data_IF_112234122561
#
_entry.id   IF_112234122561
#
_cell.length_a   1.000
_cell.length_b   1.000
_cell.length_c   1.000
_cell.angle_alpha   90.00
_cell.angle_beta   90.00
_cell.angle_gamma   90.00
#
_symmetry.space_group_name_H-M   'P 1'
#
loop_
_entity.id
_entity.type
_entity.pdbx_description
1 polymer ?
#
# COMPACT_ATOMS: atom_id res chain seq x y z
N UNK A 1 -30.17 -4.92 -26.92
CA UNK A 1 -28.55 -5.12 -27.50
C UNK A 1 -27.43 -4.29 -27.15
N UNK A 2 -26.38 -4.66 -26.25
CA UNK A 2 -25.21 -3.99 -26.15
C UNK A 2 -24.61 -3.70 -27.56
N UNK A 3 -24.41 -2.79 -27.89
CA UNK A 3 -23.43 -1.94 -28.36
C UNK A 3 -22.16 -2.06 -27.81
N UNK A 4 -20.96 -2.66 -28.32
CA UNK A 4 -19.57 -1.79 -27.72
C UNK A 4 -19.39 -1.15 -29.03
N UNK A 5 -18.81 0.02 -28.58
CA UNK A 5 -18.44 1.53 -29.31
C UNK A 5 -17.24 1.57 -28.91
N UNK A 6 -16.26 1.72 -29.76
CA UNK A 6 -14.84 2.11 -29.73
C UNK A 6 -14.45 3.14 -30.02
N UNK A 7 -14.15 3.78 -29.31
CA UNK A 7 -14.37 5.82 -29.48
C UNK A 7 -12.94 5.95 -30.30
N UNK A 8 -12.84 6.77 -31.30
CA UNK A 8 -11.33 7.17 -31.95
C UNK A 8 -10.89 8.05 -30.96
N UNK A 9 -9.23 8.30 -30.70
CA UNK A 9 -8.45 9.17 -29.91
C UNK A 9 -9.08 10.54 -29.94
N UNK A 10 -8.46 11.85 -29.04
CA UNK A 10 -8.47 13.19 -29.36
C UNK A 10 -6.69 12.99 -29.57
N UNK A 11 -6.79 13.93 -30.55
CA UNK A 11 -6.06 14.65 -30.83
C UNK A 11 -5.42 16.10 -29.89
N UNK A 12 -4.22 16.10 -29.02
CA UNK A 12 -3.80 16.68 -27.96
C UNK A 12 -2.66 15.94 -27.70
N UNK A 13 -1.48 16.63 -28.16
CA UNK A 13 0.26 15.89 -28.30
C UNK A 13 0.67 16.27 -26.80
N UNK A 14 0.86 14.71 -25.74
CA UNK A 14 1.46 14.51 -24.44
C UNK A 14 2.51 13.61 -24.85
N UNK A 15 3.28 13.63 -24.16
CA UNK A 15 4.44 12.72 -24.71
C UNK A 15 4.16 11.37 -24.12
N UNK A 16 5.30 10.55 -24.85
CA UNK A 16 4.75 9.48 -25.10
C UNK A 16 5.49 8.33 -24.09
N UNK A 17 4.34 7.90 -23.33
CA UNK A 17 4.86 6.51 -21.85
C UNK A 17 3.91 6.96 -20.88
N UNK A 18 3.28 7.87 -20.95
CA UNK A 18 1.46 8.02 -19.92
C UNK A 18 -0.07 7.11 -20.21
N UNK A 19 0.37 7.15 -21.56
CA UNK A 19 -1.37 6.31 -22.14
C UNK A 19 -1.59 4.76 -21.74
N UNK A 20 -0.60 3.89 -21.59
CA UNK A 20 -0.47 2.88 -21.74
C UNK A 20 -1.12 1.82 -19.92
N UNK A 21 -1.23 3.14 -19.43
CA UNK A 21 -1.24 2.67 -17.80
C UNK A 21 -2.70 3.09 -17.18
N UNK A 22 -3.38 3.50 -18.10
CA UNK A 22 -4.92 4.03 -17.82
C UNK A 22 -5.97 3.60 -18.36
N UNK A 23 -5.82 2.05 -19.08
CA UNK A 23 -6.68 1.39 -19.64
C UNK A 23 -7.79 0.44 -18.64
N UNK A 24 -7.22 0.06 -17.48
CA UNK A 24 -7.67 -0.75 -16.77
C UNK A 24 -8.63 0.01 -16.10
N UNK A 25 -9.72 -0.59 -16.87
CA UNK A 25 -11.47 -0.07 -16.14
C UNK A 25 -12.25 1.02 -16.33
N UNK A 26 -12.91 1.65 -17.08
CA UNK A 26 -13.80 2.69 -17.36
C UNK A 26 -15.11 1.84 -18.14
N UNK A 27 -16.14 1.44 -17.58
CA UNK A 27 -17.44 0.50 -17.64
C UNK A 27 -18.57 1.54 -17.75
N UNK A 28 -18.95 2.12 -18.86
CA UNK A 28 -20.14 2.82 -19.10
C UNK A 28 -21.22 2.31 -19.44
N UNK A 29 -22.30 1.95 -18.55
CA UNK A 29 -23.70 1.41 -19.18
C UNK A 29 -24.59 2.78 -19.39
N UNK A 30 -24.83 2.58 -20.58
CA UNK A 30 -25.79 3.38 -21.19
C UNK A 30 -27.42 2.70 -20.97
N UNK A 31 -28.44 3.02 -19.91
CA UNK A 31 -29.94 2.57 -20.01
C UNK A 31 -31.26 3.27 -20.61
N UNK A 32 -31.63 3.12 -21.99
CA UNK A 32 -32.43 4.11 -22.47
C UNK A 32 -34.01 3.48 -22.22
N UNK A 33 -34.56 4.15 -21.46
CA UNK A 33 -35.99 3.76 -20.99
C UNK A 33 -36.98 4.82 -22.32
N UNK A 34 -37.60 3.10 -22.77
CA UNK A 34 -38.36 3.61 -24.08
C UNK A 34 -39.92 4.63 -24.06
N UNK A 35 -40.25 4.28 -22.86
CA UNK A 35 -41.13 5.83 -22.59
C UNK A 35 -41.34 6.77 -22.21
N UNK A 36 -39.87 7.11 -21.28
CA UNK A 36 -40.17 8.40 -21.15
C UNK A 36 -39.00 9.52 -21.71
N UNK A 37 -38.46 9.16 -22.64
CA UNK A 37 -37.31 9.60 -23.43
C UNK A 37 -36.26 10.48 -22.73
N UNK A 38 -36.54 9.57 -21.29
CA UNK A 38 -34.89 9.87 -20.35
C UNK A 38 -33.37 9.35 -20.65
N UNK A 39 -32.68 10.06 -20.84
CA UNK A 39 -31.34 9.15 -20.96
C UNK A 39 -30.59 9.00 -19.53
N UNK A 40 -30.21 8.11 -18.67
CA UNK A 40 -29.64 8.45 -17.93
C UNK A 40 -28.05 7.87 -17.99
N UNK A 41 -26.92 8.29 -17.59
CA UNK A 41 -25.93 7.90 -18.07
C UNK A 41 -24.75 7.94 -16.47
N UNK A 42 -24.49 6.84 -16.15
CA UNK A 42 -23.82 6.11 -15.18
C UNK A 42 -22.58 5.94 -15.59
N UNK A 43 -21.51 6.43 -14.37
CA UNK A 43 -20.24 6.35 -14.70
C UNK A 43 -19.60 5.44 -13.48
N UNK A 44 -19.14 4.42 -13.22
CA UNK A 44 -18.93 3.52 -12.17
C UNK A 44 -17.39 3.62 -12.49
N UNK A 45 -16.68 4.24 -11.38
CA UNK A 45 -15.25 3.89 -10.78
C UNK A 45 -15.40 2.36 -10.21
N UNK A 46 -14.34 1.96 -11.02
CA UNK A 46 -14.07 0.09 -9.93
C UNK A 46 -12.90 0.84 -9.26
N UNK A 47 -13.39 0.38 -8.08
CA UNK A 47 -11.99 0.05 -6.95
C UNK A 47 -12.08 -0.74 -6.82
N UNK A 48 -10.99 -1.08 -7.01
CA UNK A 48 -10.47 -2.51 -7.23
C UNK A 48 -10.15 -3.03 -5.58
N UNK A 49 -11.02 -4.32 -5.35
CA UNK A 49 -10.82 -4.63 -3.92
C UNK A 49 -9.55 -5.50 -4.62
N UNK A 50 -8.50 -5.51 -4.00
CA UNK A 50 -7.09 -5.81 -4.11
C UNK A 50 -7.37 -7.82 -3.42
N UNK A 51 -7.54 -8.63 -4.42
CA UNK A 51 -7.51 -9.85 -3.33
C UNK A 51 -6.29 -10.56 -3.81
N UNK A 52 -5.77 -10.41 -2.92
CA UNK A 52 -4.31 -11.33 -2.99
C UNK A 52 -4.30 -12.83 -2.79
N UNK A 53 -3.42 -13.32 -3.84
CA UNK A 53 -3.06 -14.62 -3.87
C UNK A 53 -2.03 -15.29 -2.89
N UNK A 54 -2.14 -15.88 -1.95
CA UNK A 54 -0.97 -15.97 -1.55
C UNK A 54 -0.57 -17.20 -2.65
N UNK A 55 1.24 -17.51 -3.07
CA UNK A 55 1.60 -18.24 -3.19
C UNK A 55 1.34 -20.46 -2.73
N UNK A 56 0.05 -19.73 -2.10
CA UNK A 56 -0.06 -21.73 -1.85
C UNK A 56 -1.52 -21.78 -2.16
N UNK A 57 -2.50 -20.60 -2.83
CA UNK A 57 -4.01 -21.12 -3.17
C UNK A 57 -4.57 -20.77 -2.38
N UNK A 58 -4.86 -20.56 -1.18
CA UNK A 58 -5.95 -20.56 -0.15
C UNK A 58 -6.29 -19.05 0.74
N UNK A 59 -7.07 -18.82 0.78
CA UNK A 59 -7.99 -17.45 1.79
C UNK A 59 -7.39 -16.00 1.37
N UNK A 60 -8.24 -15.41 0.65
CA UNK A 60 -8.81 -14.02 0.85
C UNK A 60 -8.46 -13.54 2.54
N UNK A 61 -7.75 -12.69 2.52
CA UNK A 61 -7.55 -11.69 3.12
C UNK A 61 -7.55 -10.48 2.99
N UNK A 62 -8.61 -9.96 3.95
CA UNK A 62 -9.19 -8.34 3.81
C UNK A 62 -8.10 -7.31 3.89
N UNK A 63 -7.28 -6.59 3.10
CA UNK A 63 -6.31 -6.09 3.25
C UNK A 63 -6.36 -4.63 3.31
N UNK A 64 -6.16 -3.51 4.33
CA UNK A 64 -6.61 -2.50 4.29
C UNK A 64 -5.38 -1.55 3.99
N UNK A 65 -5.81 -0.67 3.21
CA UNK A 65 -4.65 0.23 2.96
C UNK A 65 -4.51 1.77 4.15
N UNK A 66 -3.14 1.66 4.43
CA UNK A 66 -2.25 2.26 5.60
C UNK A 66 -1.68 3.27 5.42
N UNK A 67 -1.37 4.51 5.88
CA UNK A 67 -0.49 5.40 5.50
C UNK A 67 0.60 5.92 6.81
N UNK A 68 1.50 6.30 6.27
CA UNK A 68 2.58 6.37 7.79
C UNK A 68 2.11 7.83 8.16
N UNK A 69 1.53 8.40 9.20
CA UNK A 69 0.87 8.94 9.83
C UNK A 69 2.07 10.24 10.82
N UNK A 70 3.12 9.43 11.87
CA UNK A 70 3.92 10.12 12.21
C UNK A 70 5.45 8.67 12.14
N UNK A 71 6.13 9.49 12.39
CA UNK A 71 7.69 9.05 12.90
C UNK A 71 8.04 10.14 13.66
N UNK A 72 8.42 9.91 15.01
CA UNK A 72 8.87 10.62 15.90
C UNK A 72 10.41 10.15 16.80
N UNK A 73 11.71 10.84 16.50
CA UNK A 73 13.07 10.34 16.27
C UNK A 73 13.05 11.13 17.85
N UNK A 74 13.76 10.45 18.59
CA UNK A 74 14.25 11.30 19.82
C UNK A 74 15.87 10.78 20.20
N UNK A 75 16.44 11.62 20.35
CA UNK A 75 18.17 11.02 19.95
C UNK A 75 18.39 10.17 21.32
N UNK A 76 18.08 10.54 22.47
CA UNK A 76 18.05 10.02 23.85
C UNK A 76 17.28 8.66 23.83
N UNK A 77 16.10 8.41 23.60
CA UNK A 77 15.42 7.21 23.25
C UNK A 77 16.04 5.98 22.61
N UNK A 78 16.33 4.66 23.19
CA UNK A 78 16.25 3.67 22.22
C UNK A 78 15.68 3.18 20.82
N UNK A 79 14.12 3.35 21.82
CA UNK A 79 13.02 3.27 20.88
C UNK A 79 12.48 4.71 20.51
N UNK A 80 11.98 4.71 18.73
CA UNK A 80 10.92 5.62 18.36
C UNK A 80 9.68 5.36 18.09
N UNK A 81 9.24 6.52 17.88
CA UNK A 81 7.72 6.13 17.62
C UNK A 81 7.28 5.99 16.12
N UNK A 82 6.79 5.05 15.57
CA UNK A 82 6.24 4.96 14.22
C UNK A 82 4.42 4.66 14.33
N UNK A 83 3.65 5.82 13.76
CA UNK A 83 2.66 5.33 13.70
C UNK A 83 2.14 5.46 12.19
N UNK A 84 0.76 4.24 11.96
CA UNK A 84 0.18 4.37 10.57
C UNK A 84 -1.11 4.72 11.07
N UNK A 85 -1.61 4.62 10.13
CA UNK A 85 -3.28 5.44 9.78
C UNK A 85 -3.44 4.42 8.86
N UNK A 86 -5.14 4.13 8.98
CA UNK A 86 -5.88 3.34 7.87
C UNK A 86 -6.52 4.79 7.03
N UNK A 87 -6.00 4.89 5.51
CA UNK A 87 -6.79 5.40 4.92
C UNK A 87 -8.06 6.21 4.73
N UNK A 88 -8.27 5.49 4.99
CA UNK A 88 -10.10 5.49 4.78
C UNK A 88 -10.85 5.19 5.76
N UNK A 89 -10.46 5.25 7.36
CA UNK A 89 -10.97 5.04 8.79
C UNK A 89 -10.33 5.77 9.93
N UNK A 90 -10.30 5.36 11.49
CA UNK A 90 -9.68 5.73 12.14
C UNK A 90 -8.92 5.05 12.77
N UNK A 91 -8.69 3.94 12.87
CA UNK A 91 -7.46 2.80 13.02
C UNK A 91 -6.14 3.31 12.52
N UNK A 92 -5.39 2.36 13.63
CA UNK A 92 -4.29 3.13 14.11
C UNK A 92 -2.96 1.71 14.35
N UNK A 93 -2.26 1.66 13.83
CA UNK A 93 -1.09 0.94 14.07
C UNK A 93 0.02 2.06 14.32
N UNK A 94 0.05 1.33 16.23
CA UNK A 94 1.42 1.99 16.96
C UNK A 94 2.57 1.31 17.17
N UNK A 95 3.85 1.00 16.26
CA UNK A 95 5.06 0.49 16.21
C UNK A 95 6.02 1.08 17.03
N UNK A 96 6.74 0.59 17.91
CA UNK A 96 8.47 1.37 18.67
C UNK A 96 9.24 0.29 17.41
N UNK A 97 10.15 1.42 16.98
CA UNK A 97 11.33 0.70 16.06
C UNK A 97 12.76 1.32 16.69
N UNK A 98 14.00 1.22 16.22
CA UNK A 98 15.10 1.50 16.59
C UNK A 98 15.33 2.67 15.91
N UNK A 99 16.18 3.38 16.53
CA UNK A 99 16.80 4.66 15.71
C UNK A 99 17.56 4.43 15.10
N UNK A 100 18.19 3.35 14.35
CA UNK A 100 18.65 3.37 13.08
C UNK A 100 17.48 2.91 12.09
N UNK A 101 16.30 2.43 12.12
CA UNK A 101 15.33 1.90 11.44
C UNK A 101 14.91 3.20 11.32
N UNK A 102 14.37 3.72 12.40
CA UNK A 102 14.07 5.30 11.94
C UNK A 102 14.43 6.42 11.39
N UNK A 103 15.57 6.70 11.48
CA UNK A 103 17.05 7.46 10.73
C UNK A 103 16.69 6.97 9.20
N UNK A 104 16.79 5.54 9.05
CA UNK A 104 16.67 5.02 7.24
C UNK A 104 15.10 5.45 6.99
N UNK A 105 13.98 5.35 7.62
CA UNK A 105 12.58 5.83 7.19
C UNK A 105 12.73 6.80 6.92
N UNK A 106 13.25 8.20 8.14
CA UNK A 106 12.77 9.37 7.76
C UNK A 106 13.71 10.31 6.53
N UNK A 107 14.83 9.20 6.17
CA UNK A 107 15.87 10.02 5.11
C UNK A 107 15.24 9.98 3.90
N UNK A 108 14.11 8.69 3.43
CA UNK A 108 13.83 8.09 2.50
C UNK A 108 12.90 8.87 2.22
N UNK A 109 11.41 8.92 3.35
CA UNK A 109 10.46 10.19 3.09
C UNK A 109 10.60 11.57 3.03
N UNK A 110 12.11 12.30 3.79
CA UNK A 110 12.35 13.46 3.24
C UNK A 110 12.95 13.15 1.80
N UNK A 111 13.46 12.63 0.85
CA UNK A 111 13.94 12.17 -0.51
C UNK A 111 15.32 12.64 -0.41
N UNK A 112 16.11 12.41 0.70
CA UNK A 112 17.59 12.81 1.16
C UNK A 112 18.57 12.35 0.21
N UNK A 113 19.65 13.06 -0.97
CA UNK A 113 20.32 12.08 -1.54
C UNK A 113 21.42 11.87 -0.80
N UNK A 114 21.96 10.73 -0.84
CA UNK A 114 23.19 10.16 -0.79
C UNK A 114 24.42 10.12 -1.63
N UNK A 115 25.51 10.17 -0.99
CA UNK A 115 26.90 10.63 -1.72
C UNK A 115 27.15 8.81 -2.42
N UNK A 116 26.69 7.80 -1.45
CA UNK A 116 26.91 6.61 -2.15
C UNK A 116 25.32 5.39 -1.56
N UNK A 117 25.06 4.28 -2.11
CA UNK A 117 23.88 3.54 -2.00
C UNK A 117 24.27 3.03 -0.13
N UNK A 118 23.16 3.18 0.36
CA UNK A 118 23.01 2.74 2.06
C UNK A 118 22.41 0.97 1.78
N UNK A 119 22.39 0.47 2.63
CA UNK A 119 21.42 -0.77 3.14
C UNK A 119 20.64 -0.98 1.88
N UNK A 120 18.95 -0.33 2.28
CA UNK A 120 17.97 -0.44 1.60
C UNK A 120 18.33 -0.05 0.11
N UNK A 121 19.41 1.32 -0.06
CA UNK A 121 19.71 1.74 -1.90
C UNK A 121 20.12 0.31 -2.20
N UNK A 122 20.92 -0.76 -1.55
CA UNK A 122 21.61 -1.92 -1.83
C UNK A 122 20.66 -2.65 -1.98
N UNK A 123 19.74 -3.05 -1.33
CA UNK A 123 18.46 -3.90 -1.86
C UNK A 123 17.79 -3.43 -2.81
N UNK A 124 17.20 -2.34 -2.99
CA UNK A 124 16.57 -2.09 -4.04
C UNK A 124 17.17 -1.97 -5.45
N UNK A 125 18.52 -1.53 -5.56
CA UNK A 125 19.56 -1.94 -6.62
C UNK A 125 19.75 -3.58 -6.84
N UNK A 126 19.42 -4.56 -6.39
CA UNK A 126 19.69 -5.76 -6.00
C UNK A 126 17.99 -6.53 -6.84
N UNK A 127 17.03 -6.02 -6.22
CA UNK A 127 15.75 -6.33 -6.58
C UNK A 127 15.88 -5.89 -7.80
N UNK A 128 16.30 -5.01 -8.33
CA UNK A 128 16.37 -4.16 -9.74
C UNK A 128 17.11 -5.33 -11.02
N UNK A 129 18.30 -5.78 -10.11
CA UNK A 129 19.31 -6.54 -11.04
C UNK A 129 18.99 -7.63 -11.07
N UNK A 130 18.02 -8.47 -10.73
CA UNK A 130 17.28 -9.66 -10.42
C UNK A 130 16.14 -9.36 -11.26
N UNK A 131 15.74 -8.91 -11.79
CA UNK A 131 14.41 -7.72 -13.13
C UNK A 131 13.26 -7.97 -12.01
N UNK A 132 13.26 -8.12 -10.97
CA UNK A 132 12.18 -8.16 -10.15
C UNK A 132 11.79 -6.29 -9.61
N UNK A 133 10.64 -5.74 -9.27
CA UNK A 133 10.26 -4.39 -8.92
C UNK A 133 9.79 -4.86 -7.13
N UNK A 134 9.87 -4.26 -6.13
CA UNK A 134 8.80 -3.77 -5.27
C UNK A 134 7.40 -3.58 -5.73
N UNK A 135 6.29 -4.08 -4.91
CA UNK A 135 4.90 -3.67 -5.61
C UNK A 135 3.92 -3.14 -4.30
N UNK A 136 4.59 -3.83 -3.02
CA UNK A 136 3.49 -3.18 -1.87
C UNK A 136 4.30 -3.77 -0.95
N UNK A 137 3.79 -3.19 0.75
CA UNK A 137 3.87 -3.96 1.87
C UNK A 137 2.67 -4.81 2.89
N UNK A 138 2.97 -5.67 3.27
CA UNK A 138 1.77 -6.29 4.06
C UNK A 138 2.27 -6.34 5.42
N UNK A 139 1.67 -5.69 6.21
CA UNK A 139 1.94 -5.71 7.90
C UNK A 139 0.66 -7.06 7.84
N UNK A 140 1.03 -8.18 8.19
CA UNK A 140 -0.23 -9.51 7.46
C UNK A 140 -0.07 -9.54 9.45
N UNK A 141 0.73 -9.85 10.47
CA UNK A 141 0.38 -10.45 11.87
C UNK A 141 0.80 -8.82 12.68
N UNK A 142 0.33 -9.22 14.21
CA UNK A 142 0.94 -9.40 15.18
C UNK A 142 1.15 -9.93 15.97
N UNK A 143 2.10 -10.39 17.09
CA UNK A 143 1.91 -10.85 18.23
C UNK A 143 3.07 -10.55 19.58
N UNK A 144 2.63 -10.25 20.48
CA UNK A 144 3.25 -9.81 22.14
C UNK A 144 4.16 -8.31 21.13
N UNK A 145 3.26 -7.48 20.58
CA UNK A 145 3.83 -6.38 20.12
C UNK A 145 4.72 -6.12 19.12
N UNK A 146 5.29 -7.44 18.56
CA UNK A 146 5.65 -7.85 17.81
C UNK A 146 5.04 -7.67 15.88
N UNK A 147 5.42 -7.02 15.41
CA UNK A 147 4.66 -6.64 13.73
C UNK A 147 5.55 -7.37 12.97
N UNK A 148 5.00 -8.34 12.07
CA UNK A 148 5.53 -9.14 10.60
C UNK A 148 4.89 -8.86 9.53
N UNK A 149 5.53 -8.43 8.50
CA UNK A 149 5.48 -7.72 7.30
C UNK A 149 5.93 -8.73 6.09
N UNK A 150 5.12 -8.24 5.31
CA UNK A 150 5.93 -9.12 3.48
C UNK A 150 5.97 -7.82 3.14
N UNK A 151 7.47 -7.60 1.95
CA UNK A 151 7.30 -7.32 1.18
C UNK A 151 7.24 -8.03 -0.04
N UNK A 152 6.21 -7.66 -0.94
CA UNK A 152 5.60 -8.32 -1.83
C UNK A 152 6.62 -7.54 -3.06
N UNK A 153 7.23 -8.49 -3.86
CA UNK A 153 7.71 -8.11 -4.95
C UNK A 153 6.52 -8.34 -6.52
N UNK A 154 7.12 -7.93 -7.55
CA UNK A 154 7.07 -8.89 -8.55
C UNK A 154 8.04 -9.02 -9.58
N UNK A 155 7.62 -9.89 -10.58
CA UNK A 155 8.94 -10.45 -11.28
C UNK A 155 8.73 -12.08 -12.83
N UNK A 156 8.50 -11.05 -13.51
CA UNK A 156 7.99 -11.88 -14.88
C UNK A 156 6.22 -12.23 -14.88
N UNK A 157 5.37 -11.59 -13.67
CA UNK A 157 4.35 -11.21 -13.85
C UNK A 157 3.80 -12.02 -12.85
N UNK A 158 4.65 -12.80 -11.97
CA UNK A 158 4.76 -13.76 -10.72
C UNK A 158 4.94 -12.79 -9.28
N UNK A 159 4.03 -13.14 -8.16
CA UNK A 159 4.42 -12.39 -6.92
C UNK A 159 5.15 -13.01 -5.74
N UNK A 160 6.35 -12.36 -5.84
CA UNK A 160 7.34 -13.36 -4.43
C UNK A 160 6.72 -12.55 -3.37
N UNK A 161 7.07 -13.21 -2.15
CA UNK A 161 6.49 -12.89 -0.63
C UNK A 161 7.53 -13.05 -0.07
N UNK A 162 8.41 -11.67 0.64
CA UNK A 162 9.80 -12.00 1.33
C UNK A 162 9.32 -11.73 2.84
N UNK A 163 9.16 -12.51 3.67
CA UNK A 163 9.59 -12.01 5.09
C UNK A 163 10.16 -10.94 5.61
N UNK A 164 9.89 -10.33 6.20
CA UNK A 164 10.30 -8.84 6.60
C UNK A 164 9.74 -8.49 7.87
N UNK A 165 10.75 -7.17 8.31
CA UNK A 165 10.24 -6.12 9.58
C UNK A 165 9.54 -5.15 8.94
N UNK A 166 8.81 -4.60 9.25
CA UNK A 166 7.80 -3.45 9.07
C UNK A 166 8.61 -2.18 9.05
N UNK A 167 9.83 -2.43 9.67
CA UNK A 167 11.17 -0.96 9.67
C UNK A 167 11.43 -0.90 8.66
N UNK A 168 12.21 -2.09 7.82
CA UNK A 168 13.12 -2.73 6.77
C UNK A 168 12.15 -2.30 5.80
N UNK A 169 10.96 -2.46 5.39
CA UNK A 169 10.01 -3.11 4.13
C UNK A 169 9.61 -1.14 4.16
N UNK A 170 9.37 -0.98 5.10
CA UNK A 170 9.00 0.50 4.82
C UNK A 170 9.88 1.46 4.48
N UNK A 171 10.93 1.50 5.32
CA UNK A 171 12.45 2.23 4.47
C UNK A 171 12.37 1.98 3.58
N UNK A 172 12.44 0.71 2.99
CA UNK A 172 12.66 0.67 1.33
C UNK A 172 11.63 0.82 0.44
N UNK A 173 10.64 0.86 0.05
CA UNK A 173 8.88 1.46 -0.31
C UNK A 173 9.03 2.67 -0.15
N UNK A 174 9.36 3.40 0.98
CA UNK A 174 8.83 4.93 1.26
C UNK A 174 9.52 6.22 0.17
N UNK A 175 10.88 5.42 -0.58
CA UNK A 175 10.79 6.52 -1.29
C UNK A 175 10.28 6.18 -3.08
N UNK A 176 9.99 4.88 -3.18
CA UNK A 176 9.35 4.56 -4.04
C UNK A 176 7.29 4.86 -4.60
N UNK A 177 7.04 5.36 -3.16
CA UNK A 177 5.75 5.63 -2.84
C UNK A 177 4.77 4.37 -3.37
N UNK A 178 5.39 3.63 -3.08
CA UNK A 178 4.35 2.24 -2.77
C UNK A 178 3.40 1.91 -1.75
N UNK A 179 2.17 1.43 -1.78
CA UNK A 179 1.34 1.02 -1.22
C UNK A 179 1.51 0.14 0.20
N UNK A 180 0.99 0.43 1.33
CA UNK A 180 1.32 -0.19 2.49
C UNK A 180 -0.11 -0.92 2.54
N UNK A 181 0.27 -2.19 3.08
CA UNK A 181 -1.33 -2.50 3.68
C UNK A 181 -0.92 -3.29 4.83
N UNK A 182 -2.48 -3.25 5.92
CA UNK A 182 -2.61 -4.51 6.65
C UNK A 182 -3.83 -4.86 7.18
N UNK A 183 -3.19 -6.05 7.93
CA UNK A 183 -4.38 -7.29 7.46
C UNK A 183 -5.38 -6.84 8.07
N UNK A 184 -7.38 -6.84 8.24
CA UNK A 184 -8.09 -6.48 8.64
C UNK A 184 -8.25 -6.83 9.86
N UNK A 185 -7.62 -7.84 10.16
CA UNK A 185 -8.58 -8.78 11.56
C UNK A 185 -7.31 -8.19 12.51
N UNK A 186 -6.21 -7.84 11.90
CA UNK A 186 -4.92 -7.88 13.47
C UNK A 186 -4.68 -6.47 13.09
N UNK A 187 -5.80 -5.48 12.24
CA UNK A 187 -6.63 -3.99 12.13
C UNK A 187 -7.58 -3.68 13.62
N UNK A 188 -8.80 -4.61 13.07
CA UNK A 188 -9.38 -4.46 14.22
C UNK A 188 -9.42 -4.93 15.70
N UNK A 189 -8.64 -6.05 16.09
CA UNK A 189 -8.31 -6.75 16.94
C UNK A 189 -7.04 -5.89 17.84
N UNK A 190 -6.11 -5.09 17.05
CA UNK A 190 -5.60 -4.09 17.77
C UNK A 190 -6.44 -2.97 18.27
N UNK A 191 -7.28 -2.24 17.34
CA UNK A 191 -7.93 -1.18 17.40
C UNK A 191 -8.77 -1.58 19.26
N UNK A 192 -9.64 -2.93 19.54
CA UNK A 192 -10.13 -3.14 20.49
C UNK A 192 -9.19 -3.48 21.68
N UNK A 193 -7.88 -4.05 21.66
CA UNK A 193 -7.32 -3.85 22.16
C UNK A 193 -6.68 -2.30 23.44
N UNK A 194 -6.32 -1.69 22.30
CA UNK A 194 -6.27 -0.02 22.76
C UNK A 194 -7.18 0.68 23.26
N UNK A 195 -8.43 0.39 23.08
CA UNK A 195 -9.58 1.03 24.12
C UNK A 195 -9.72 0.84 24.88
N UNK A 196 -9.51 -1.17 25.23
CA UNK A 196 -9.63 -1.61 26.48
C UNK A 196 -8.39 -0.81 27.67
N UNK A 197 -7.70 -0.92 26.77
CA UNK A 197 -6.36 -0.61 27.04
C UNK A 197 -6.59 1.64 28.19
N UNK A 198 -7.52 2.26 27.03
CA UNK A 198 -7.55 3.57 27.75
C UNK A 198 -8.73 3.98 28.21
N UNK A 199 -9.62 3.14 28.32
CA UNK A 199 -10.55 2.99 29.35
C UNK A 199 -10.07 3.18 30.81
N UNK A 200 -11.00 4.17 31.83
CA UNK A 200 -10.72 4.69 33.11
C UNK A 200 -10.98 3.59 34.09
N UNK A 201 -9.73 3.15 34.70
CA UNK A 201 -9.79 2.12 35.40
C UNK A 201 -11.11 2.87 36.65
N UNK A 202 -11.80 2.09 36.89
CA UNK A 202 -12.96 2.47 37.65
C UNK A 202 -12.17 2.18 39.25
#
# INVERSE_FOLDING_TARGET
>A
MAWILWAPRPLLGLLPGSWERFQDFLHITLESDRRTRNTSLWVGVLVDPLVFLDGTGGLKMDAIRVEIAKLLIRTEAELQDLVLIEREGSRVIHMSIGLFEAAAIRRRLANEPVSRPQTHDLLDNTIAALDARPHHILIRHEENGVFFADLVLERQGEQLVIDARPSDALALCCKLDLPIYADAEMLERLEIERRLLAAPTS
#
